data_IF_315357382936
#
_entry.id   IF_315357382936
#
_cell.length_a   1.000
_cell.length_b   1.000
_cell.length_c   1.000
_cell.angle_alpha   90.00
_cell.angle_beta   90.00
_cell.angle_gamma   90.00
#
_symmetry.space_group_name_H-M   'P 1'
#
loop_
_entity.id
_entity.type
_entity.pdbx_description
1 polymer ?
#
# COMPACT_ATOMS: atom_id res chain seq x y z
N UNK A 1 10.74 50.51 -4.99
CA UNK A 1 9.71 49.27 -5.80
C UNK A 1 9.45 48.14 -4.79
N UNK A 2 9.15 48.33 -3.40
CA UNK A 2 9.21 46.59 -3.23
C UNK A 2 7.89 45.72 -3.46
N UNK A 3 7.89 45.00 -4.23
CA UNK A 3 6.59 44.23 -4.28
C UNK A 3 6.81 42.88 -3.37
N UNK A 4 5.40 42.79 -2.46
CA UNK A 4 5.75 42.11 -1.69
C UNK A 4 4.50 41.16 -2.13
N UNK A 5 4.65 39.65 -2.66
CA UNK A 5 4.06 38.86 -3.41
C UNK A 5 3.50 38.23 -1.52
N UNK A 6 2.07 38.60 -1.91
CA UNK A 6 0.80 38.31 -0.78
C UNK A 6 0.93 36.90 -1.48
N UNK A 7 0.79 35.95 -0.85
CA UNK A 7 -0.33 34.65 -1.40
C UNK A 7 0.46 33.63 -2.27
N UNK A 8 1.68 33.47 -1.78
CA UNK A 8 2.17 31.71 -2.25
C UNK A 8 1.56 31.18 -1.55
N UNK A 9 0.52 30.73 -1.32
CA UNK A 9 -0.38 29.28 -0.81
C UNK A 9 0.57 27.93 -1.49
N UNK A 10 1.52 28.01 -0.35
CA UNK A 10 2.02 26.28 -0.65
C UNK A 10 0.85 25.46 -0.37
N UNK A 11 0.22 25.28 -1.06
CA UNK A 11 -0.74 24.32 -1.05
C UNK A 11 0.14 23.31 -1.13
N UNK A 12 0.17 22.65 0.19
CA UNK A 12 0.89 20.97 0.63
C UNK A 12 -0.64 20.03 -0.08
N UNK A 13 -1.12 20.00 -1.08
CA UNK A 13 -1.53 19.15 -1.16
C UNK A 13 -1.41 17.36 -1.10
N UNK A 14 -1.76 17.03 0.16
CA UNK A 14 -1.59 15.73 0.36
C UNK A 14 -2.69 15.25 0.05
N UNK A 15 -2.34 13.76 -0.23
CA UNK A 15 -3.36 12.48 -0.71
C UNK A 15 -3.70 12.00 0.62
N UNK A 16 -5.55 11.55 0.80
CA UNK A 16 -5.71 11.03 2.02
C UNK A 16 -5.79 9.53 1.86
N UNK A 17 -5.53 8.47 2.47
CA UNK A 17 -5.54 7.31 2.19
C UNK A 17 -6.25 6.55 3.37
N UNK A 18 -7.58 6.11 2.57
CA UNK A 18 -8.00 4.74 4.02
C UNK A 18 -8.08 3.70 3.51
N UNK A 19 -7.68 2.54 4.29
CA UNK A 19 -7.27 1.00 4.19
C UNK A 19 -8.37 0.48 4.83
N UNK A 20 -9.61 -0.25 4.26
CA UNK A 20 -10.69 -1.05 5.28
C UNK A 20 -10.12 -2.49 4.81
N UNK A 21 -10.18 -3.22 6.03
CA UNK A 21 -10.20 -4.94 5.73
C UNK A 21 -11.31 -5.25 6.74
N UNK A 22 -12.14 -6.28 5.70
CA UNK A 22 -13.55 -6.70 5.91
C UNK A 22 -12.90 -8.40 6.69
N UNK A 23 -13.68 -8.97 7.32
CA UNK A 23 -13.03 -11.04 7.65
C UNK A 23 -13.40 -11.53 6.13
N UNK A 24 -11.71 -12.37 5.93
CA UNK A 24 -11.93 -13.36 5.18
C UNK A 24 -13.28 -14.29 5.92
N UNK A 25 -14.27 -14.94 4.60
CA UNK A 25 -14.78 -15.58 4.13
C UNK A 25 -14.15 -17.12 3.49
N UNK A 26 -14.81 -18.44 3.85
CA UNK A 26 -14.05 -19.78 4.02
C UNK A 26 -14.58 -19.90 2.12
N UNK A 27 -15.69 -19.41 2.05
CA UNK A 27 -16.30 -19.65 0.61
C UNK A 27 -15.92 -18.39 -0.41
N UNK A 28 -14.77 -18.00 -0.31
CA UNK A 28 -14.47 -16.76 -1.22
C UNK A 28 -13.66 -17.37 -2.65
N UNK A 29 -14.12 -17.27 -3.61
CA UNK A 29 -13.19 -17.61 -4.52
C UNK A 29 -11.82 -17.62 -4.89
N UNK A 30 -10.99 -18.32 -4.84
CA UNK A 30 -9.57 -17.34 -4.86
C UNK A 30 -8.91 -17.92 -6.47
N UNK A 31 -7.81 -16.62 -6.18
CA UNK A 31 -7.61 -16.96 -7.83
C UNK A 31 -6.30 -18.26 -7.85
N UNK A 32 -5.73 -18.80 -8.78
CA UNK A 32 -4.37 -19.81 -8.77
C UNK A 32 -2.84 -18.69 -8.44
N UNK A 33 -3.33 -17.47 -8.58
CA UNK A 33 -1.91 -16.60 -8.72
C UNK A 33 -2.14 -15.32 -7.81
N UNK A 34 -1.24 -14.41 -6.96
CA UNK A 34 -1.55 -13.40 -6.77
C UNK A 34 -0.14 -12.54 -7.36
N UNK A 35 -0.24 -11.20 -8.33
CA UNK A 35 1.41 -11.09 -8.50
C UNK A 35 1.65 -9.53 -7.52
N UNK A 36 2.40 -9.37 -6.70
CA UNK A 36 2.88 -8.57 -6.37
C UNK A 36 4.33 -7.64 -7.04
N UNK A 37 3.45 -6.60 -7.91
CA UNK A 37 3.89 -5.41 -8.34
C UNK A 37 4.31 -4.41 -7.71
N UNK A 38 5.13 -2.80 -8.85
CA UNK A 38 4.79 -1.72 -7.68
C UNK A 38 4.74 -1.20 -9.02
N UNK A 39 3.71 -1.26 -10.26
CA UNK A 39 3.34 -0.59 -11.48
C UNK A 39 2.13 0.10 -11.38
N UNK A 40 1.73 0.46 -10.17
CA UNK A 40 0.67 1.33 -10.00
C UNK A 40 0.66 2.56 -9.29
N UNK A 41 0.09 3.83 -9.67
CA UNK A 41 0.41 4.98 -8.61
C UNK A 41 -0.69 5.04 -7.95
N UNK A 42 -0.43 5.62 -6.64
CA UNK A 42 -1.68 5.75 -5.82
C UNK A 42 -1.49 7.08 -5.45
N UNK A 43 -2.14 7.84 -5.80
CA UNK A 43 -2.41 9.14 -5.24
C UNK A 43 -3.67 9.99 -4.92
N UNK A 44 -3.82 11.49 -5.01
CA UNK A 44 -4.84 12.30 -4.85
C UNK A 44 -5.93 11.96 -5.19
N UNK A 45 -6.10 11.22 -6.42
CA UNK A 45 -7.58 10.72 -7.19
C UNK A 45 -8.56 10.11 -6.22
N UNK A 46 -9.65 10.61 -6.55
CA UNK A 46 -10.72 9.84 -5.44
C UNK A 46 -11.03 8.58 -6.18
N UNK A 47 -10.27 7.60 -6.01
CA UNK A 47 -10.44 5.89 -6.26
C UNK A 47 -10.85 5.18 -5.16
N UNK A 48 -11.76 4.11 -5.53
CA UNK A 48 -11.60 2.93 -4.59
C UNK A 48 -11.14 1.45 -5.13
N UNK A 49 -10.03 1.40 -4.57
CA UNK A 49 -9.36 -0.05 -5.03
C UNK A 49 -10.10 -1.46 -4.39
N UNK A 50 -10.91 -2.55 -4.97
CA UNK A 50 -11.91 -3.43 -3.88
C UNK A 50 -11.03 -4.29 -4.89
N UNK A 51 -10.05 -4.74 -5.38
CA UNK A 51 -9.46 -5.71 -6.78
C UNK A 51 -8.68 -6.23 -6.13
N UNK A 52 -8.38 -7.58 -6.02
CA UNK A 52 -7.37 -8.22 -5.70
C UNK A 52 -5.44 -7.61 -6.18
N UNK A 53 -5.39 -7.32 -7.40
CA UNK A 53 -4.30 -6.57 -8.20
C UNK A 53 -4.18 -5.67 -7.71
N UNK A 54 -5.14 -4.39 -7.34
CA UNK A 54 -4.86 -3.19 -6.88
C UNK A 54 -4.39 -3.06 -5.10
N UNK A 55 -5.14 -3.73 -4.69
CA UNK A 55 -4.66 -4.61 -3.33
C UNK A 55 -3.63 -5.21 -3.17
N UNK A 56 -3.00 -5.93 -3.86
CA UNK A 56 -2.03 -6.92 -3.79
C UNK A 56 -0.48 -5.30 -4.51
N UNK A 57 -0.77 -4.49 -5.62
CA UNK A 57 0.29 -3.63 -6.05
C UNK A 57 0.25 -2.76 -5.15
N UNK A 58 -0.74 -2.04 -4.13
CA UNK A 58 -0.87 -1.04 -2.97
C UNK A 58 0.03 -1.52 -1.77
N UNK A 59 -0.06 -3.04 -1.46
CA UNK A 59 1.03 -3.69 0.05
C UNK A 59 1.91 -3.76 -0.63
N UNK A 60 2.60 -4.16 -1.88
CA UNK A 60 3.74 -4.16 -2.50
C UNK A 60 4.85 -2.95 -2.49
N UNK A 61 3.95 -1.80 -2.70
CA UNK A 61 4.53 -0.47 -2.96
C UNK A 61 4.80 -0.05 -1.12
N UNK A 62 3.65 -0.38 -0.21
CA UNK A 62 3.45 0.01 1.22
C UNK A 62 5.19 -0.93 1.62
N UNK A 63 5.04 -2.14 1.40
CA UNK A 63 6.41 -2.92 1.85
C UNK A 63 7.60 -2.85 1.51
N UNK A 64 7.71 -1.99 0.21
CA UNK A 64 8.81 -1.33 -0.30
C UNK A 64 9.15 -0.05 0.42
N UNK A 65 8.67 0.71 0.73
CA UNK A 65 8.67 1.76 0.91
C UNK A 65 9.09 1.78 2.82
N UNK A 66 8.73 0.86 3.37
CA UNK A 66 8.43 0.61 4.56
C UNK A 66 10.40 -0.15 4.62
N UNK A 67 10.65 -0.79 4.15
CA UNK A 67 11.98 -1.50 4.07
C UNK A 67 12.89 -0.89 2.69
N UNK A 68 12.69 0.50 2.26
CA UNK A 68 13.32 0.92 1.39
C UNK A 68 15.10 1.26 2.05
N UNK A 69 14.88 1.40 3.54
CA UNK A 69 16.53 1.96 3.87
C UNK A 69 17.44 0.65 3.85
N UNK A 70 18.39 1.44 3.52
CA UNK A 70 19.86 -0.10 3.77
C UNK A 70 20.02 -0.58 4.97
N UNK A 71 20.54 -1.54 4.76
CA UNK A 71 20.05 -2.91 5.97
C UNK A 71 18.50 -3.57 6.42
N UNK A 72 17.48 -2.90 5.71
CA UNK A 72 16.20 -3.64 5.50
C UNK A 72 15.96 -4.69 4.68
N UNK A 73 17.06 -5.15 3.70
CA UNK A 73 16.94 -6.39 2.87
C UNK A 73 16.57 -7.59 3.17
N UNK A 74 17.30 -7.78 4.06
CA UNK A 74 16.42 -9.19 5.46
C UNK A 74 15.16 -9.04 5.42
N UNK A 75 14.61 -8.03 6.09
CA UNK A 75 13.28 -7.72 6.27
C UNK A 75 12.37 -7.65 5.04
N UNK A 76 12.44 -7.23 3.80
CA UNK A 76 12.04 -7.68 2.53
C UNK A 76 11.85 -8.78 1.87
N UNK A 77 12.79 -9.64 2.11
CA UNK A 77 13.08 -11.17 1.94
C UNK A 77 11.57 -11.58 3.09
N UNK A 78 12.26 -11.56 4.17
CA UNK A 78 11.25 -12.28 5.14
C UNK A 78 9.43 -11.33 4.94
N UNK A 79 8.95 -10.68 4.80
CA UNK A 79 8.18 -10.02 4.27
C UNK A 79 7.28 -10.83 2.90
N UNK A 80 8.35 -10.88 2.21
CA UNK A 80 8.05 -12.07 0.76
C UNK A 80 7.95 -13.49 1.43
N UNK A 81 8.37 -13.76 2.27
CA UNK A 81 8.69 -15.52 2.59
C UNK A 81 6.83 -15.67 3.13
N UNK A 82 7.02 -14.66 4.20
CA UNK A 82 5.60 -14.68 5.11
C UNK A 82 4.01 -14.40 4.42
N UNK A 83 4.15 -14.00 3.51
CA UNK A 83 3.13 -13.74 2.63
C UNK A 83 2.88 -14.61 1.48
N UNK A 84 4.44 -15.44 1.11
CA UNK A 84 3.91 -16.57 0.32
C UNK A 84 3.53 -17.89 0.92
N UNK A 85 4.24 -17.77 2.28
CA UNK A 85 3.55 -18.80 3.19
C UNK A 85 2.33 -18.80 3.73
N UNK A 86 1.87 -17.81 3.79
CA UNK A 86 0.18 -17.41 4.03
C UNK A 86 -0.30 -17.59 3.11
N UNK A 87 -0.24 -17.35 1.65
CA UNK A 87 -0.95 -17.47 0.77
C UNK A 87 -1.13 -19.10 0.02
N UNK A 88 0.48 -19.59 0.44
CA UNK A 88 0.55 -21.13 -0.09
C UNK A 88 -0.59 -22.28 0.75
N UNK A 89 -0.77 -21.72 1.73
CA UNK A 89 -1.61 -22.36 2.95
C UNK A 89 -3.34 -22.31 2.85
N UNK A 90 -3.57 -21.63 1.72
CA UNK A 90 -4.94 -21.25 1.40
C UNK A 90 -4.85 -22.05 -0.11
N UNK A 91 -3.75 -22.26 -0.79
CA UNK A 91 -3.89 -23.02 -2.04
C UNK A 91 -3.65 -22.09 -3.37
N UNK A 92 -3.24 -20.42 -2.72
CA UNK A 92 -2.56 -19.45 -3.69
C UNK A 92 -1.43 -19.07 -4.04
N UNK A 93 -0.68 -19.09 -5.10
CA UNK A 93 0.74 -18.96 -5.58
C UNK A 93 0.88 -17.20 -5.32
N UNK A 94 1.96 -17.12 -4.51
CA UNK A 94 2.36 -15.07 -4.55
C UNK A 94 3.43 -15.92 -5.12
N UNK A 95 3.73 -14.31 -6.36
CA UNK A 95 4.56 -13.78 -7.00
C UNK A 95 5.17 -12.38 -6.90
N UNK A 96 6.23 -12.20 -7.08
CA UNK A 96 6.69 -11.17 -6.81
C UNK A 96 7.76 -10.18 -7.83
N UNK A 97 7.46 -9.16 -8.36
CA UNK A 97 8.17 -8.56 -9.20
C UNK A 97 9.99 -8.43 -8.38
N UNK A 98 10.60 -8.75 -9.62
CA UNK A 98 12.13 -8.88 -9.17
C UNK A 98 12.47 -7.22 -8.92
N UNK A 99 12.96 -7.03 -7.67
CA UNK A 99 13.39 -5.17 -7.91
C UNK A 99 14.40 -5.38 -7.01
N UNK A 100 15.39 -4.46 -7.39
CA UNK A 100 16.83 -4.45 -7.40
C UNK A 100 17.20 -2.67 -6.50
N UNK A 101 17.76 -3.39 -5.07
CA UNK A 101 18.94 -1.75 -4.65
C UNK A 101 19.31 -1.23 -5.51
N UNK A 102 19.46 0.01 -6.20
CA UNK A 102 20.12 0.85 -6.87
C UNK A 102 20.58 1.69 -6.36
N UNK A 103 21.68 1.98 -6.69
CA UNK A 103 22.88 3.41 -5.86
C UNK A 103 22.21 4.23 -6.39
N UNK A 104 21.70 5.29 -5.79
CA UNK A 104 21.88 6.89 -5.78
C UNK A 104 23.15 7.49 -6.22
N UNK A 105 22.87 8.26 -8.08
CA UNK A 105 23.94 9.28 -8.12
C UNK A 105 24.12 10.37 -7.18
N UNK A 106 23.28 10.65 -6.76
CA UNK A 106 22.81 11.68 -5.89
C UNK A 106 23.24 11.66 -4.32
N UNK A 107 23.01 10.47 -3.47
CA UNK A 107 23.10 10.42 -2.55
C UNK A 107 23.92 9.29 -2.13
N UNK A 108 24.74 9.00 -1.09
CA UNK A 108 25.81 7.91 -1.18
C UNK A 108 25.24 6.91 -0.40
N UNK A 109 23.48 6.25 -0.75
CA UNK A 109 22.59 5.53 -0.35
C UNK A 109 22.31 4.83 -1.78
N UNK A 110 21.56 3.45 -1.06
CA UNK A 110 20.60 2.32 -1.87
C UNK A 110 19.45 3.08 -1.94
N UNK A 111 18.04 2.75 -3.05
CA UNK A 111 16.77 2.72 -2.70
C UNK A 111 16.56 1.38 -3.66
N UNK A 112 14.93 1.43 -3.41
CA UNK A 112 14.21 0.07 -4.17
C UNK A 112 14.07 0.76 -5.56
N UNK A 113 14.43 0.53 -6.70
CA UNK A 113 13.51 0.67 -7.81
C UNK A 113 12.18 0.37 -8.08
N UNK A 114 11.22 1.44 -7.56
CA UNK A 114 9.88 1.01 -8.00
C UNK A 114 9.22 2.20 -9.49
N UNK A 115 8.55 0.99 -9.89
CA UNK A 115 7.42 2.17 -10.86
C UNK A 115 6.87 2.81 -10.77
N UNK A 116 5.86 2.42 -9.84
CA UNK A 116 5.12 3.29 -9.65
C UNK A 116 4.85 3.82 -7.48
N UNK A 117 4.00 4.28 -7.54
CA UNK A 117 4.37 5.28 -6.12
C UNK A 117 2.69 5.14 -5.31
N UNK A 118 3.04 5.20 -4.06
CA UNK A 118 1.89 5.41 -3.30
C UNK A 118 2.71 7.35 -2.29
N UNK A 119 1.80 8.22 -2.53
CA UNK A 119 2.09 9.64 -2.53
C UNK A 119 2.17 9.77 -0.83
N UNK A 120 2.94 10.04 -0.29
CA UNK A 120 3.18 10.04 1.74
C UNK A 120 2.58 8.53 2.39
N UNK A 121 3.78 7.48 2.29
CA UNK A 121 3.32 6.71 2.54
C UNK A 121 3.67 6.08 3.75
N UNK A 122 4.41 7.07 4.74
CA UNK A 122 5.01 6.83 6.10
C UNK A 122 3.77 6.21 6.90
N UNK A 123 2.41 6.79 7.15
CA UNK A 123 1.94 6.18 7.67
C UNK A 123 1.06 4.93 7.60
N UNK A 124 1.45 4.53 6.15
CA UNK A 124 0.68 2.92 6.12
C UNK A 124 1.66 1.97 6.56
N UNK A 125 2.65 2.16 7.81
CA UNK A 125 3.23 0.87 7.88
C UNK A 125 2.89 0.13 8.80
N UNK A 126 1.32 0.32 9.65
CA UNK A 126 0.62 -0.02 10.24
C UNK A 126 -0.50 -1.25 9.59
N UNK A 127 -0.96 -0.52 7.99
CA UNK A 127 -0.89 -1.87 7.58
C UNK A 127 -0.38 -2.96 7.18
N UNK A 128 1.09 -2.84 6.81
CA UNK A 128 2.06 -3.80 6.16
C UNK A 128 2.41 -4.81 7.72
N UNK A 129 2.42 -4.12 9.16
CA UNK A 129 2.74 -4.52 10.30
C UNK A 129 1.54 -5.74 10.51
N UNK A 130 0.08 -5.64 10.18
CA UNK A 130 -1.13 -6.29 10.66
C UNK A 130 -0.75 -7.26 9.66
N UNK A 131 -0.96 -7.18 8.49
CA UNK A 131 -1.00 -8.22 7.58
C UNK A 131 -0.15 -9.45 7.65
N UNK A 132 1.40 -8.29 8.22
CA UNK A 132 2.40 -9.70 8.00
C UNK A 132 2.21 -10.28 9.71
N UNK A 133 1.41 -10.12 10.40
CA UNK A 133 1.43 -10.77 12.07
C UNK A 133 -0.03 -11.67 12.07
N UNK A 134 -1.34 -11.04 11.02
CA UNK A 134 -1.95 -12.16 10.70
C UNK A 134 -2.85 -12.33 9.47
N UNK A 135 -2.93 -13.79 9.36
CA UNK A 135 -2.67 -14.29 7.66
C UNK A 135 -4.25 -14.11 7.63
N UNK A 136 -5.04 -13.98 8.83
CA UNK A 136 -6.29 -13.41 8.41
C UNK A 136 -6.70 -12.38 7.78
N UNK A 137 -6.32 -10.83 8.58
CA UNK A 137 -6.37 -9.95 7.57
C UNK A 137 -5.41 -9.78 6.52
N UNK A 138 -4.40 -10.67 6.17
CA UNK A 138 -3.54 -10.32 4.33
C UNK A 138 -5.32 -10.77 3.82
N UNK A 139 -5.38 -12.44 3.88
CA UNK A 139 -6.63 -12.75 3.23
C UNK A 139 -7.74 -11.87 3.20
N UNK A 140 -8.56 -11.23 4.21
CA UNK A 140 -9.66 -10.32 4.15
C UNK A 140 -9.00 -8.90 3.10
N UNK A 141 -7.94 -8.63 3.57
CA UNK A 141 -7.47 -7.43 2.76
C UNK A 141 -7.32 -7.67 0.52
N UNK A 142 -7.12 -9.00 0.85
CA UNK A 142 -6.91 -9.54 -0.85
C UNK A 142 -8.56 -9.61 -1.28
N UNK A 143 -8.66 -10.68 -0.44
CA UNK A 143 -9.70 -11.51 -1.18
C UNK A 143 -11.46 -11.23 -0.94
N UNK A 144 -11.48 -10.29 0.16
CA UNK A 144 -13.15 -9.83 0.55
C UNK A 144 -13.11 -8.65 -0.12
N UNK A 145 -14.45 -8.88 -1.12
CA UNK A 145 -14.52 -7.45 -1.98
C UNK A 145 -15.12 -6.31 -1.31
N UNK A 146 -15.15 -6.37 -0.20
CA UNK A 146 -15.67 -4.94 0.82
C UNK A 146 -14.49 -4.63 1.45
N UNK A 147 -13.42 -5.14 1.32
CA UNK A 147 -12.21 -4.47 1.84
C UNK A 147 -11.59 -4.00 0.74
N UNK A 148 -11.01 -2.85 1.02
CA UNK A 148 -10.74 -1.93 0.25
C UNK A 148 -9.56 -0.84 0.52
N UNK A 149 -8.85 -0.03 -0.81
CA UNK A 149 -8.13 1.12 -0.80
C UNK A 149 -8.56 2.36 -1.26
N UNK A 150 -8.96 3.09 -0.16
CA UNK A 150 -9.57 4.55 -1.04
C UNK A 150 -8.54 5.77 -0.99
N UNK A 151 -8.53 5.99 -1.64
CA UNK A 151 -7.57 7.32 -1.98
C UNK A 151 -8.48 8.64 -2.30
N UNK A 152 -7.28 9.86 -1.52
CA UNK A 152 -8.59 10.77 -2.32
C UNK A 152 -7.61 12.33 -1.88
N UNK A 153 -8.15 13.57 -1.82
CA UNK A 153 -7.52 14.75 -1.52
C UNK A 153 -7.71 15.14 -0.84
N UNK A 154 -6.70 15.92 0.46
CA UNK A 154 -7.30 16.62 1.45
C UNK A 154 -8.01 18.39 1.14
N UNK A 155 -7.45 18.64 0.18
CA UNK A 155 -8.11 19.94 -0.44
C UNK A 155 -9.47 20.13 -0.97
N UNK A 156 -9.99 18.71 -1.05
CA UNK A 156 -11.39 18.41 -1.43
C UNK A 156 -12.54 18.39 -0.70
N UNK A 157 -13.46 18.80 -0.47
CA UNK A 157 -14.73 18.85 0.76
C UNK A 157 -15.12 17.22 0.39
N UNK A 158 -14.54 16.23 -0.44
CA UNK A 158 -14.93 14.81 -0.26
C UNK A 158 -14.07 14.00 0.70
N UNK A 159 -14.63 13.21 1.01
CA UNK A 159 -13.59 12.26 2.12
C UNK A 159 -13.62 10.53 1.35
N UNK A 160 -12.48 10.06 1.50
CA UNK A 160 -12.51 9.25 1.40
C UNK A 160 -13.62 7.93 1.90
N UNK A 161 -13.67 7.03 1.33
CA UNK A 161 -14.58 5.78 1.94
C UNK A 161 -14.01 4.58 2.39
N UNK A 162 -15.14 4.46 3.33
CA UNK A 162 -14.83 2.94 4.68
C UNK A 162 -15.63 2.34 4.16
N UNK A 163 -14.98 0.90 4.12
CA UNK A 163 -16.45 -0.62 4.53
C UNK A 163 -17.05 -0.40 5.65
N UNK A 164 -18.06 -0.56 6.14
CA UNK A 164 -18.98 -0.27 6.96
C UNK A 164 -18.99 -1.19 7.99
N UNK A 165 -18.60 -2.38 7.45
CA UNK A 165 -17.99 -3.95 8.55
C UNK A 165 -16.53 -4.06 8.53
N UNK A 166 -15.71 -3.51 8.67
CA UNK A 166 -14.31 -3.77 8.47
C UNK A 166 -13.96 -4.35 9.83
N UNK A 167 -13.32 -4.67 10.04
CA UNK A 167 -12.61 -5.18 11.44
C UNK A 167 -11.46 -4.73 11.58
N UNK A 168 -10.49 -4.21 10.60
CA UNK A 168 -9.49 -3.46 10.61
C UNK A 168 -9.32 -1.99 9.65
N UNK A 169 -8.98 -1.20 10.23
CA UNK A 169 -8.80 0.15 9.13
C UNK A 169 -7.68 0.88 9.59
N UNK A 170 -7.10 1.67 8.95
CA UNK A 170 -5.93 2.39 8.94
C UNK A 170 -6.76 3.65 7.74
N UNK A 171 -5.91 5.07 8.41
CA UNK A 171 -6.68 6.42 7.92
C UNK A 171 -5.11 7.07 8.01
N UNK A 172 -4.51 7.51 6.55
CA UNK A 172 -3.73 8.74 6.52
C UNK A 172 -4.23 10.08 6.21
N UNK A 173 -4.34 10.72 6.78
CA UNK A 173 -4.27 11.89 6.20
C UNK A 173 -3.08 12.99 7.06
N UNK A 174 -3.87 14.19 6.41
CA UNK A 174 -2.55 15.11 7.20
C UNK A 174 -3.02 15.59 8.49
#
# INVERSE_FOLDING_TARGET
MIQIRQGVFETNSSSTHAISICEFHSNTELPEVVLFETNQDFGWEFEDYIDVCSKANYLWLAICYKYNNLGQEDELIRAKATISQYLQHIGVKAEFEDRRYVESEWLDDKYIDMRGYIDHPGDLYELVDAVLEDPNLLYGYLFNSDSMVSTGNDNDDRSVNYADNAIFSVHKGN
#
